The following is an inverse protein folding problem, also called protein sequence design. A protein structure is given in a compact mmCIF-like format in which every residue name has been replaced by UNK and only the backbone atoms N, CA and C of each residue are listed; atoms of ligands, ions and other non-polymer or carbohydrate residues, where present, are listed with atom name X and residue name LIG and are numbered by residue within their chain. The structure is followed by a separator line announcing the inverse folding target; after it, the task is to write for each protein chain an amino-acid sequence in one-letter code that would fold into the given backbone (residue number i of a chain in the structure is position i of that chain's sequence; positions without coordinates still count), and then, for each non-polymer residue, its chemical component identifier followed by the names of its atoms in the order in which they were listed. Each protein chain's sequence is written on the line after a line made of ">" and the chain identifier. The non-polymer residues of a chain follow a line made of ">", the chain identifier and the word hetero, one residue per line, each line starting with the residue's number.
data_IF_798100362777
#
_entry.id   IF_798100362777
#
_cell.length_a   1.000
_cell.length_b   1.000
_cell.length_c   1.000
_cell.angle_alpha   90.00
_cell.angle_beta   90.00
_cell.angle_gamma   90.00
#
_symmetry.space_group_name_H-M   'P 1'
#
loop_
_entity.id
_entity.type
_entity.pdbx_description
1 polymer ?
#
# COMPACT_ATOMS: atom_id res chain seq x y z
N UNK A 1 -12.23 -3.13 -68.31
CA UNK A 1 -12.04 -2.51 -66.67
C UNK A 1 -10.64 -3.38 -66.02
N UNK A 2 -10.04 -2.63 -65.29
CA UNK A 2 -8.66 -3.23 -65.18
C UNK A 2 -9.25 -4.25 -63.87
N UNK A 3 -9.57 -5.18 -64.12
CA UNK A 3 -10.01 -6.36 -63.18
C UNK A 3 -8.79 -6.48 -61.87
N UNK A 4 -7.30 -6.72 -62.72
CA UNK A 4 -6.16 -6.72 -61.99
C UNK A 4 -5.92 -5.42 -61.00
N UNK A 5 -5.74 -4.33 -61.52
CA UNK A 5 -5.86 -3.36 -60.92
C UNK A 5 -6.78 -2.95 -59.48
N UNK A 6 -7.82 -3.25 -59.55
CA UNK A 6 -9.21 -3.10 -58.75
C UNK A 6 -8.27 -4.72 -57.51
N UNK A 7 -7.84 -5.54 -57.86
CA UNK A 7 -7.54 -6.85 -56.88
C UNK A 7 -6.21 -6.18 -56.29
N UNK A 8 -5.58 -5.62 -57.16
CA UNK A 8 -4.10 -4.94 -56.29
C UNK A 8 -4.51 -3.90 -55.40
N UNK A 9 -5.69 -3.20 -55.74
CA UNK A 9 -6.11 -2.34 -54.53
C UNK A 9 -6.83 -2.90 -53.57
N UNK A 10 -6.96 -3.77 -54.04
CA UNK A 10 -8.05 -5.22 -52.44
C UNK A 10 -7.28 -5.72 -51.75
N UNK A 11 -5.92 -5.60 -52.24
CA UNK A 11 -4.40 -6.74 -51.39
C UNK A 11 -3.86 -5.60 -50.79
N UNK A 12 -3.51 -4.57 -51.32
CA UNK A 12 -2.89 -3.39 -50.36
C UNK A 12 -4.12 -2.63 -49.19
N UNK A 13 -5.17 -2.48 -49.07
CA UNK A 13 -6.36 -2.24 -48.27
C UNK A 13 -6.03 -3.44 -47.60
N UNK A 14 -6.27 -4.90 -47.79
CA UNK A 14 -6.08 -5.80 -46.70
C UNK A 14 -4.89 -6.08 -45.90
N UNK A 15 -4.16 -5.89 -46.53
CA UNK A 15 -2.87 -5.39 -46.03
C UNK A 15 -2.76 -5.06 -45.03
N UNK A 16 -3.20 -3.22 -45.53
CA UNK A 16 -3.27 -2.33 -44.14
C UNK A 16 -4.24 -2.47 -43.40
N UNK A 17 -5.34 -2.85 -43.48
CA UNK A 17 -6.49 -3.52 -42.23
C UNK A 17 -5.94 -4.61 -41.26
N UNK A 18 -4.81 -5.56 -41.82
CA UNK A 18 -4.25 -6.58 -40.93
C UNK A 18 -3.33 -5.25 -39.89
N UNK A 19 -1.87 -4.60 -40.50
CA UNK A 19 -0.87 -4.07 -39.72
C UNK A 19 -2.14 -2.93 -39.10
N UNK A 20 -2.79 -2.72 -39.48
CA UNK A 20 -3.77 -1.50 -38.22
C UNK A 20 -4.41 -2.21 -37.07
N UNK A 21 -4.41 -3.22 -37.31
CA UNK A 21 -5.22 -4.51 -36.52
C UNK A 21 -3.90 -4.67 -35.66
N UNK A 22 -3.26 -5.25 -36.07
CA UNK A 22 -2.21 -5.93 -35.53
C UNK A 22 -1.71 -4.51 -34.17
N UNK A 23 -1.33 -3.40 -34.82
CA UNK A 23 -1.00 -2.35 -34.28
C UNK A 23 -1.79 -2.24 -32.73
N UNK A 24 -3.11 -2.08 -33.33
CA UNK A 24 -4.52 -2.26 -32.04
C UNK A 24 -3.96 -3.15 -30.96
N UNK A 25 -3.90 -4.43 -31.38
CA UNK A 25 -4.02 -5.65 -30.68
C UNK A 25 -2.72 -5.61 -29.40
N UNK A 26 -1.35 -5.16 -30.38
CA UNK A 26 -0.51 -4.62 -29.95
C UNK A 26 -0.45 -3.82 -28.61
N UNK A 27 -0.96 -2.77 -29.01
CA UNK A 27 -1.59 -1.32 -27.60
C UNK A 27 -3.03 -2.03 -26.61
N UNK A 28 -3.59 -2.97 -27.00
CA UNK A 28 -4.50 -3.48 -26.58
C UNK A 28 -3.89 -4.50 -25.18
N UNK A 29 -3.07 -5.25 -26.12
CA UNK A 29 -2.01 -6.12 -25.13
C UNK A 29 -1.21 -5.67 -23.79
N UNK A 30 -0.65 -4.15 -24.18
CA UNK A 30 0.07 -3.46 -23.46
C UNK A 30 -1.02 -3.35 -22.22
N UNK A 31 -2.00 -2.50 -22.83
CA UNK A 31 -3.19 -1.91 -21.82
C UNK A 31 -3.54 -2.88 -20.91
N UNK A 32 -3.51 -4.14 -21.45
CA UNK A 32 -4.05 -5.56 -20.36
C UNK A 32 -3.03 -6.16 -20.13
N UNK A 33 -1.73 -6.21 -19.77
CA UNK A 33 -0.72 -6.03 -19.03
C UNK A 33 -0.47 -5.03 -18.07
N UNK A 34 -0.73 -3.89 -17.98
CA UNK A 34 -0.40 -2.78 -16.70
C UNK A 34 -1.80 -3.00 -15.95
N UNK A 35 -2.86 -3.41 -16.62
CA UNK A 35 -4.17 -3.67 -15.59
C UNK A 35 -3.69 -4.77 -15.21
N UNK A 36 -3.48 -6.03 -15.70
CA UNK A 36 -3.14 -7.22 -15.00
C UNK A 36 -1.96 -6.87 -13.60
N UNK A 37 -0.94 -6.48 -13.88
CA UNK A 37 -0.23 -5.59 -12.87
C UNK A 37 -0.53 -5.12 -11.78
N UNK A 38 -1.43 -4.68 -12.23
CA UNK A 38 -1.95 -2.99 -10.79
C UNK A 38 -3.35 -4.13 -10.36
N UNK A 39 -3.68 -5.15 -10.46
CA UNK A 39 -5.40 -5.98 -10.33
C UNK A 39 -4.15 -7.22 -9.35
N UNK A 40 -2.48 -7.42 -9.38
CA UNK A 40 -1.58 -8.25 -8.91
C UNK A 40 -1.31 -7.44 -7.36
N UNK A 41 -1.01 -6.07 -7.74
CA UNK A 41 -0.98 -5.15 -6.72
C UNK A 41 -1.79 -5.49 -5.48
N UNK A 42 -2.98 -5.13 -6.01
CA UNK A 42 -4.31 -4.58 -5.40
C UNK A 42 -4.58 -6.25 -4.64
N UNK A 43 -3.96 -7.48 -5.65
CA UNK A 43 -4.22 -9.03 -4.84
C UNK A 43 -3.67 -9.28 -3.65
N UNK A 44 -2.38 -8.57 -4.14
CA UNK A 44 -1.11 -8.60 -2.44
C UNK A 44 -1.72 -7.66 -1.22
N UNK A 45 -1.74 -6.76 -1.87
CA UNK A 45 -2.65 -5.70 -0.60
C UNK A 45 -3.45 -6.54 -0.18
N UNK A 46 -4.59 -7.21 -0.66
CA UNK A 46 -5.91 -7.45 -0.03
C UNK A 46 -5.36 -8.61 0.93
N UNK A 47 -4.27 -9.87 0.87
CA UNK A 47 -4.02 -10.63 1.30
C UNK A 47 -2.52 -10.43 2.53
N UNK A 48 -2.26 -9.06 2.47
CA UNK A 48 -2.02 -8.59 3.53
C UNK A 48 -2.35 -7.91 4.55
N UNK A 49 -3.61 -7.16 4.09
CA UNK A 49 -4.87 -6.79 5.05
C UNK A 49 -5.28 -7.80 5.46
N UNK A 50 -5.94 -8.94 4.36
CA UNK A 50 -6.27 -10.56 5.44
C UNK A 50 -5.37 -10.57 6.74
N UNK A 51 -3.94 -11.03 6.76
CA UNK A 51 -3.44 -11.64 7.53
C UNK A 51 -3.32 -10.08 8.72
N UNK A 52 -2.97 -9.06 8.44
CA UNK A 52 -3.47 -8.21 9.65
C UNK A 52 -4.72 -8.20 10.37
N UNK A 53 -5.82 -8.37 9.47
CA UNK A 53 -7.10 -8.47 10.39
C UNK A 53 -7.25 -9.72 10.75
N UNK A 54 -6.08 -10.76 10.96
CA UNK A 54 -6.38 -12.17 11.15
C UNK A 54 -5.49 -12.23 12.95
N UNK A 55 -4.80 -11.30 12.75
CA UNK A 55 -4.02 -11.16 13.72
C UNK A 55 -4.56 -10.13 14.82
N UNK A 56 -5.40 -9.16 14.61
CA UNK A 56 -5.86 -8.40 15.14
C UNK A 56 -7.20 -9.27 15.45
N UNK A 57 -8.03 -10.09 15.28
CA UNK A 57 -9.31 -11.29 15.46
C UNK A 57 -8.57 -12.50 16.28
N UNK A 58 -6.96 -12.83 16.61
CA UNK A 58 -6.62 -14.30 17.23
C UNK A 58 -5.26 -13.38 18.05
N UNK A 59 -5.68 -13.13 18.82
CA UNK A 59 -4.56 -13.27 20.48
C UNK A 59 -3.34 -13.98 20.09
N UNK A 60 -4.05 -15.67 20.25
CA UNK A 60 -2.76 -16.45 20.31
C UNK A 60 -2.29 -16.23 19.47
N UNK A 61 -2.51 -16.14 17.66
CA UNK A 61 -1.48 -15.85 16.59
C UNK A 61 -0.38 -14.54 16.62
N UNK A 62 -0.83 -13.76 16.76
CA UNK A 62 -0.58 -12.50 17.19
C UNK A 62 1.15 -12.86 18.36
N UNK A 63 0.39 -13.61 19.44
CA UNK A 63 1.50 -13.58 20.73
C UNK A 63 2.65 -14.46 20.21
N UNK A 64 2.14 -15.19 19.52
CA UNK A 64 3.69 -16.03 18.65
C UNK A 64 4.15 -15.48 18.18
N UNK A 65 4.06 -14.57 16.99
CA UNK A 65 4.69 -13.89 16.45
C UNK A 65 5.44 -12.80 17.27
N UNK A 66 5.16 -12.40 18.41
CA UNK A 66 5.83 -11.38 19.21
C UNK A 66 6.36 -11.84 20.19
N UNK A 67 6.53 -13.76 20.75
CA UNK A 67 7.49 -14.17 21.50
C UNK A 67 8.66 -14.57 20.60
N UNK A 68 8.46 -14.75 19.03
CA UNK A 68 9.40 -15.08 18.48
C UNK A 68 10.61 -14.24 18.06
N UNK A 69 10.18 -12.65 18.48
CA UNK A 69 10.72 -11.65 18.69
C UNK A 69 11.23 -10.63 19.43
N UNK A 70 10.76 -11.04 20.72
CA UNK A 70 10.77 -10.40 21.97
C UNK A 70 11.74 -9.45 22.16
N UNK A 71 11.25 -7.96 22.40
CA UNK A 71 12.54 -7.08 22.30
C UNK A 71 11.73 -6.11 23.44
N UNK A 72 10.75 -6.86 24.33
CA UNK A 72 10.15 -5.26 25.80
C UNK A 72 9.64 -4.36 25.16
N UNK A 73 9.53 -3.82 23.69
CA UNK A 73 9.13 -2.33 23.59
C UNK A 73 7.41 -2.67 23.92
N UNK A 74 6.82 -3.39 23.66
CA UNK A 74 5.37 -3.63 24.39
C UNK A 74 5.33 -3.29 25.13
N UNK A 75 6.04 -3.82 26.66
CA UNK A 75 6.16 -3.54 28.02
C UNK A 75 5.89 -2.03 27.96
N UNK A 76 7.25 -1.16 27.36
CA UNK A 76 7.06 0.06 27.17
C UNK A 76 6.58 1.21 26.78
N UNK A 77 5.14 0.48 25.77
CA UNK A 77 4.16 0.84 25.54
C UNK A 77 3.23 1.01 26.08
N UNK A 78 3.03 -0.60 27.40
CA UNK A 78 2.08 -0.30 28.28
C UNK A 78 2.50 0.20 29.09
N UNK A 79 3.33 1.10 29.69
CA UNK A 79 4.00 1.76 31.12
C UNK A 79 3.83 3.02 30.79
N UNK A 80 4.03 3.40 29.22
CA UNK A 80 3.91 4.87 29.14
C UNK A 80 1.98 4.83 29.01
N UNK A 81 1.17 3.98 28.55
CA UNK A 81 -0.37 4.55 28.37
C UNK A 81 -1.20 3.84 29.22
N UNK A 82 -0.20 3.35 30.88
CA UNK A 82 -1.09 2.98 31.47
C UNK A 82 -1.99 1.73 31.51
N UNK A 83 -1.49 0.76 30.38
CA UNK A 83 -2.18 -0.45 29.78
C UNK A 83 -1.89 -1.74 29.81
N UNK A 84 -2.66 -2.73 30.13
CA UNK A 84 -1.88 -4.05 29.78
C UNK A 84 -0.55 -4.61 28.88
N UNK A 85 0.00 -5.08 28.67
CA UNK A 85 1.14 -5.24 27.95
C UNK A 85 0.00 -6.47 26.53
N UNK A 86 -0.63 -6.75 27.03
CA UNK A 86 -1.19 -7.61 25.84
C UNK A 86 -2.59 -6.25 25.15
N UNK A 87 -2.83 -5.07 25.84
CA UNK A 87 -3.71 -4.46 25.31
C UNK A 87 -2.70 -3.53 24.24
N UNK A 88 -1.23 -3.38 25.00
CA UNK A 88 -0.21 -2.60 24.07
C UNK A 88 -0.08 -3.32 22.40
N UNK A 89 -0.25 -4.98 22.89
CA UNK A 89 -0.12 -5.56 21.71
C UNK A 89 -1.47 -5.60 20.64
N UNK A 90 -2.65 -5.48 21.14
CA UNK A 90 -3.70 -5.45 20.07
C UNK A 90 -3.44 -4.10 19.59
N UNK A 91 -3.01 -3.25 20.10
CA UNK A 91 -2.53 -1.73 19.79
C UNK A 91 -1.64 -1.26 18.62
N UNK A 92 -0.18 -2.38 19.01
CA UNK A 92 0.48 -2.22 18.10
C UNK A 92 0.29 -2.62 16.93
N UNK A 93 -0.26 -3.90 17.37
CA UNK A 93 -0.87 -4.71 15.34
C UNK A 93 -2.05 -4.03 15.07
N UNK A 94 -3.10 -3.14 15.32
CA UNK A 94 -3.89 -2.15 15.13
C UNK A 94 -3.10 -0.69 14.06
N UNK A 95 -2.02 -0.40 14.88
CA UNK A 95 -1.39 1.04 14.28
C UNK A 95 -0.81 0.21 13.09
N UNK A 96 0.10 -0.68 13.56
CA UNK A 96 0.75 -1.08 12.23
C UNK A 96 -0.30 -0.91 10.96
N UNK A 97 -1.06 -1.85 10.82
CA UNK A 97 -1.84 -1.76 9.86
C UNK A 97 -2.57 -0.21 9.14
N UNK A 98 -2.80 0.36 10.16
CA UNK A 98 -3.20 1.94 9.68
C UNK A 98 -1.74 2.41 8.71
N UNK A 99 -0.88 2.61 9.28
CA UNK A 99 0.94 2.84 9.11
C UNK A 99 1.10 2.66 7.79
N UNK A 100 1.04 1.02 7.71
CA UNK A 100 0.70 0.00 6.21
C UNK A 100 -0.26 1.13 5.29
N UNK A 101 -1.52 1.27 5.54
CA UNK A 101 -2.19 1.53 4.41
C UNK A 101 -2.08 3.18 4.44
N UNK A 102 -1.47 4.26 5.12
CA UNK A 102 -1.18 5.51 4.84
C UNK A 102 -0.01 5.88 3.90
N UNK A 103 1.19 4.63 4.45
CA UNK A 103 2.20 4.73 2.67
C UNK A 103 1.36 4.08 1.74
N UNK A 104 0.68 3.10 1.76
CA UNK A 104 0.11 3.03 0.85
C UNK A 104 -0.50 4.16 -0.17
N UNK A 105 -1.15 5.10 0.22
CA UNK A 105 -1.86 6.55 -0.28
C UNK A 105 -0.46 7.66 -0.36
N UNK A 106 0.28 7.27 0.50
CA UNK A 106 1.23 8.48 -0.30
C UNK A 106 2.15 7.65 -1.24
N UNK A 107 2.34 6.50 -1.51
CA UNK A 107 2.97 6.22 -2.72
C UNK A 107 2.21 6.13 -3.85
N UNK A 108 0.63 6.41 -3.35
CA UNK A 108 -0.33 6.28 -5.01
C UNK A 108 -0.81 7.80 -5.37
N UNK A 109 -0.36 8.75 -4.20
CA UNK A 109 -1.10 10.13 -3.99
C UNK A 109 -0.28 10.95 -5.41
N UNK A 110 -0.43 11.37 -6.79
CA UNK A 110 -0.14 12.54 -7.41
C UNK A 110 -0.27 13.81 -7.40
N UNK A 111 -1.71 13.66 -6.86
CA UNK A 111 -2.45 15.28 -6.20
C UNK A 111 -1.89 16.04 -5.20
N UNK A 112 -2.06 17.10 -5.01
CA UNK A 112 -1.22 18.16 -3.79
C UNK A 112 -2.72 17.95 -3.09
N UNK A 113 -3.68 18.15 -3.32
CA UNK A 113 -5.03 17.62 -2.25
C UNK A 113 -4.99 16.86 -1.37
N UNK A 114 -5.07 15.59 -1.98
CA UNK A 114 -4.85 14.24 -1.68
C UNK A 114 -3.60 14.27 -0.53
N UNK A 115 -2.45 14.76 -0.74
CA UNK A 115 -1.26 14.81 -0.26
C UNK A 115 -1.49 15.66 1.33
N UNK A 116 -2.55 16.66 0.88
CA UNK A 116 -2.54 17.58 1.56
C UNK A 116 -3.88 17.23 3.12
N UNK A 117 -4.68 16.06 2.40
CA UNK A 117 -5.38 15.19 3.29
C UNK A 117 -4.84 14.70 3.93
N UNK A 118 -4.02 13.43 3.26
CA UNK A 118 -3.27 12.42 4.28
C UNK A 118 -2.27 13.31 5.36
N UNK A 119 -1.91 14.28 4.96
CA UNK A 119 -0.73 15.61 5.90
C UNK A 119 -1.96 15.95 7.53
N UNK A 120 -2.98 15.87 6.83
CA UNK A 120 -4.21 15.81 8.04
C UNK A 120 -4.76 14.46 8.74
N UNK A 121 -4.94 14.02 7.96
CA UNK A 121 -4.92 12.25 9.06
C UNK A 121 -3.45 12.05 9.88
N UNK A 122 -2.51 11.99 9.26
CA UNK A 122 -1.30 12.34 9.98
C UNK A 122 -1.40 12.51 10.96
N UNK A 123 -1.43 14.07 10.92
CA UNK A 123 -1.40 15.30 12.04
C UNK A 123 -2.32 15.17 12.98
N UNK A 124 -3.43 14.77 12.84
CA UNK A 124 -4.63 14.58 13.39
C UNK A 124 -4.87 12.66 14.49
N UNK A 125 -4.05 11.82 13.70
CA UNK A 125 -4.29 10.53 14.00
C UNK A 125 -2.82 10.04 14.84
N UNK A 126 -1.71 10.50 14.49
CA UNK A 126 -0.24 10.13 14.76
C UNK A 126 -0.17 11.08 15.97
N UNK A 127 -0.43 11.78 16.12
CA UNK A 127 -0.18 12.82 17.28
C UNK A 127 -1.27 11.85 18.70
N UNK A 128 -1.99 11.12 18.71
CA UNK A 128 -2.85 10.58 19.79
C UNK A 128 -2.12 9.83 20.60
N UNK A 129 -1.55 9.59 21.49
CA UNK A 129 -0.38 9.10 22.71
C UNK A 129 -0.30 7.61 22.30
N UNK A 130 -1.42 6.86 21.96
CA UNK A 130 -1.48 5.58 21.85
C UNK A 130 -0.80 5.78 20.39
N UNK A 131 -1.40 5.77 19.40
CA UNK A 131 -0.64 5.77 18.06
C UNK A 131 0.87 6.14 17.58
N UNK A 132 1.10 7.42 18.54
CA UNK A 132 2.68 7.74 18.46
C UNK A 132 3.53 7.30 19.29
N UNK A 133 2.94 6.12 20.28
CA UNK A 133 3.87 5.97 21.50
C UNK A 133 4.43 4.04 20.29
N UNK A 134 3.55 3.79 19.40
CA UNK A 134 3.62 2.54 18.43
C UNK A 134 4.25 2.84 17.18
N UNK A 135 4.16 4.42 16.86
CA UNK A 135 5.02 4.84 15.78
C UNK A 135 6.40 5.13 16.38
N UNK A 136 7.02 5.51 17.39
CA UNK A 136 8.34 6.07 17.88
C UNK A 136 8.93 4.78 18.48
N UNK A 137 8.17 3.97 18.93
CA UNK A 137 8.31 2.45 20.03
C UNK A 137 8.84 1.09 19.35
N UNK A 138 8.02 0.90 18.29
CA UNK A 138 8.16 -0.24 17.28
C UNK A 138 8.64 -0.27 16.56
N UNK A 139 9.57 -1.34 17.02
CA UNK A 139 11.19 -2.06 15.97
C UNK A 139 10.44 -2.68 14.47
N UNK A 140 9.26 -2.52 14.47
CA UNK A 140 9.46 -3.03 13.23
C UNK A 140 8.41 -2.23 12.12
N UNK A 141 7.87 -1.39 12.46
CA UNK A 141 6.76 -0.54 11.57
C UNK A 141 7.47 0.68 10.91
N UNK A 142 8.42 1.60 11.60
CA UNK A 142 9.20 2.17 10.29
C UNK A 142 10.24 1.57 9.56
N UNK A 143 11.06 0.20 10.19
CA UNK A 143 12.35 -0.58 9.15
C UNK A 143 11.02 -1.19 7.86
N UNK A 144 10.22 -1.17 8.19
CA UNK A 144 9.18 -2.06 7.27
C UNK A 144 8.70 -0.89 5.69
N UNK A 145 8.59 0.77 5.98
CA UNK A 145 8.04 1.35 5.29
C UNK A 145 9.26 1.90 4.07
N UNK A 146 8.74 2.84 3.38
CA UNK A 146 9.80 3.89 2.72
C UNK A 146 10.44 4.89 3.37
N UNK A 147 11.31 5.11 3.41
CA UNK A 147 12.38 6.11 4.52
C UNK A 147 11.95 7.21 4.21
N UNK A 148 10.97 8.11 3.05
CA UNK A 148 11.17 9.20 2.70
C UNK A 148 9.20 9.24 3.29
N UNK A 149 8.35 8.04 3.61
CA UNK A 149 7.22 7.87 3.91
C UNK A 149 7.24 8.49 5.59
N UNK A 150 8.89 7.60 6.22
CA UNK A 150 9.06 7.75 7.32
C UNK A 150 8.92 9.17 7.81
N UNK A 151 10.16 10.04 6.42
CA UNK A 151 10.25 11.22 7.24
C UNK A 151 8.91 12.60 6.91
N UNK A 152 8.25 12.24 5.99
CA UNK A 152 7.00 12.34 5.99
C UNK A 152 5.84 12.68 7.30
N UNK A 153 6.45 11.26 7.47
CA UNK A 153 5.53 11.22 8.79
C UNK A 153 5.89 12.26 10.17
N UNK A 154 7.43 12.65 10.24
CA UNK A 154 8.15 12.14 11.17
C UNK A 154 7.93 13.76 11.10
N UNK A 155 8.54 14.81 9.89
CA UNK A 155 7.96 15.78 9.82
C UNK A 155 6.83 16.94 10.22
N UNK A 156 5.40 15.71 10.58
CA UNK A 156 4.46 16.24 10.99
C UNK A 156 3.85 16.16 12.50
N UNK A 157 4.62 14.72 12.64
CA UNK A 157 4.14 14.70 14.35
C UNK A 157 4.83 15.07 14.95
N UNK A 158 6.37 15.46 14.52
CA UNK A 158 7.48 16.72 15.47
C UNK A 158 6.98 18.13 15.41
N UNK A 159 6.41 18.78 14.24
CA UNK A 159 5.63 19.88 14.24
C UNK A 159 4.91 20.35 15.73
N UNK A 160 5.25 21.02 16.31
CA UNK A 160 4.60 21.61 17.29
C UNK A 160 3.37 22.75 16.95
#
# INVERSE_FOLDING_TARGET
>A
MNWEAIGAIGEILGAMAVVMTLVYLAVQVRYAKEAAADNNRIVRASGVREMYMAQVNNPEFRSVLHKAGDSGYLQQIADDLGIIKEEADILDAASGYWFWLHWGQYSSTHSESDLQELKNLIGSFYKTDSVYNCWKKSPWHRPLLDPKFVKFVDEIVERQ
#
